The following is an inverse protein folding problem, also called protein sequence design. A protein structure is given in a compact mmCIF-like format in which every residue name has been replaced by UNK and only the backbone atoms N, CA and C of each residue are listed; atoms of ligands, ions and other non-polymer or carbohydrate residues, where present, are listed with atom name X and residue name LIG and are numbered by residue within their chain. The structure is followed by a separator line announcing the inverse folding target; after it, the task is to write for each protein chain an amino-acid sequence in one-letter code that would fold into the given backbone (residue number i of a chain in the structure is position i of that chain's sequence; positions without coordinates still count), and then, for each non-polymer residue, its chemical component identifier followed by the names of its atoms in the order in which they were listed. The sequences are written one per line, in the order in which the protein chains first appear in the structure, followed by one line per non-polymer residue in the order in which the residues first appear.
data_IF_233000301710
#
_entry.id   IF_233000301710
#
_cell.length_a   1.000
_cell.length_b   1.000
_cell.length_c   1.000
_cell.angle_alpha   90.00
_cell.angle_beta   90.00
_cell.angle_gamma   90.00
#
_symmetry.space_group_name_H-M   'P 1'
#
loop_
_entity.id
_entity.type
_entity.pdbx_description
1 polymer ?
#
# COMPACT_ATOMS: atom_id res chain seq x y z
N UNK A 1 -13.71 3.25 -22.74
CA UNK A 1 -12.95 4.74 -21.71
C UNK A 1 -12.57 4.10 -20.69
N UNK A 2 -11.01 4.07 -20.02
CA UNK A 2 -11.70 3.50 -18.70
C UNK A 2 -12.09 4.85 -17.32
N UNK A 3 -12.76 4.38 -17.23
CA UNK A 3 -13.40 5.29 -15.82
C UNK A 3 -13.33 4.97 -14.80
N UNK A 4 -11.65 4.43 -14.36
CA UNK A 4 -10.68 4.67 -13.27
C UNK A 4 -10.34 6.09 -13.36
N UNK A 5 -10.63 6.54 -11.40
CA UNK A 5 -9.73 7.18 -11.19
C UNK A 5 -8.87 6.98 -9.71
N UNK A 6 -7.57 7.36 -10.23
CA UNK A 6 -6.56 7.30 -9.22
C UNK A 6 -6.03 8.07 -8.33
N UNK A 7 -6.59 8.22 -7.20
CA UNK A 7 -6.43 9.36 -6.36
C UNK A 7 -5.93 9.18 -4.89
N UNK A 8 -5.17 10.31 -4.27
CA UNK A 8 -4.73 10.04 -2.74
C UNK A 8 -6.38 9.59 -2.08
N UNK A 9 -6.41 9.01 -0.99
CA UNK A 9 -7.44 8.49 0.11
C UNK A 9 -7.79 10.06 0.94
N UNK A 10 -9.08 10.23 0.90
CA UNK A 10 -9.54 10.80 2.08
C UNK A 10 -10.06 10.43 3.20
N UNK A 11 -10.17 10.61 4.26
CA UNK A 11 -11.05 9.96 5.53
C UNK A 11 -11.85 9.48 5.18
N UNK A 12 -12.90 10.09 4.03
CA UNK A 12 -14.46 9.39 4.04
C UNK A 12 -14.56 8.16 3.14
N UNK A 13 -12.99 7.80 2.59
CA UNK A 13 -12.72 6.55 2.26
C UNK A 13 -12.20 5.87 2.85
N UNK A 14 -11.43 5.91 3.72
CA UNK A 14 -11.03 4.75 5.28
C UNK A 14 -12.55 3.40 5.51
N UNK A 15 -13.43 3.75 5.46
CA UNK A 15 -14.35 2.73 5.76
C UNK A 15 -13.98 1.58 4.61
N UNK A 16 -14.09 2.29 3.56
CA UNK A 16 -14.08 1.37 1.91
C UNK A 16 -12.79 0.81 2.08
N UNK A 17 -12.04 1.62 2.42
CA UNK A 17 -10.40 1.12 2.51
C UNK A 17 -9.99 -0.16 3.51
N UNK A 18 -11.09 -0.32 4.12
CA UNK A 18 -10.94 -1.45 5.67
C UNK A 18 -11.81 -2.37 5.05
N UNK A 19 -12.49 -2.22 4.33
CA UNK A 19 -13.89 -3.47 3.74
C UNK A 19 -13.05 -3.93 2.60
N UNK A 20 -12.07 -3.25 2.00
CA UNK A 20 -11.39 -4.09 1.15
C UNK A 20 -10.08 -5.04 1.49
N UNK A 21 -9.97 -4.29 2.63
CA UNK A 21 -8.81 -5.38 3.45
C UNK A 21 -9.12 -6.62 3.94
N UNK A 22 -10.47 -6.21 4.72
CA UNK A 22 -11.12 -7.43 5.16
C UNK A 22 -11.55 -7.95 4.03
N UNK A 23 -12.02 -7.98 3.26
CA UNK A 23 -12.56 -9.05 1.75
C UNK A 23 -10.85 -9.79 1.22
N UNK A 24 -10.08 -9.37 1.22
CA UNK A 24 -8.59 -9.63 1.16
C UNK A 24 -8.46 -10.96 2.15
N UNK A 25 -8.24 -9.95 2.87
CA UNK A 25 -7.95 -11.11 4.56
C UNK A 25 -8.78 -12.40 4.99
N UNK A 26 -10.11 -12.39 5.06
CA UNK A 26 -11.31 -12.80 6.02
C UNK A 26 -11.89 -13.76 4.73
N UNK A 27 -12.57 -13.00 3.50
CA UNK A 27 -13.12 -13.30 2.55
C UNK A 27 -12.80 -14.30 1.52
N UNK A 28 -11.54 -13.53 1.27
CA UNK A 28 -10.79 -14.25 -0.06
C UNK A 28 -9.57 -15.28 0.45
N UNK A 29 -9.00 -14.42 2.03
CA UNK A 29 -8.02 -15.23 2.26
C UNK A 29 -8.05 -16.47 3.78
N UNK A 30 -9.62 -16.34 4.26
CA UNK A 30 -10.03 -17.47 5.07
C UNK A 30 -9.14 -16.97 6.61
N UNK A 31 -8.82 -15.81 6.83
CA UNK A 31 -8.25 -15.01 7.82
C UNK A 31 -9.34 -15.35 9.08
N UNK A 32 -9.09 -15.92 10.27
CA UNK A 32 -10.48 -15.93 11.47
C UNK A 32 -10.20 -14.50 11.72
N UNK A 33 -10.66 -13.42 12.15
CA UNK A 33 -10.80 -12.16 12.46
C UNK A 33 -11.15 -11.74 13.80
N UNK A 34 -10.00 -10.75 14.64
CA UNK A 34 -10.02 -10.93 15.71
C UNK A 34 -11.22 -9.87 16.58
N UNK A 35 -11.41 -9.06 16.04
CA UNK A 35 -12.64 -7.54 15.68
C UNK A 35 -13.67 -8.06 14.84
N UNK A 36 -14.77 -7.00 14.83
CA UNK A 36 -15.85 -6.55 14.22
C UNK A 36 -15.20 -6.26 13.23
N UNK A 37 -15.91 -6.01 11.95
CA UNK A 37 -15.84 -5.38 10.48
C UNK A 37 -16.14 -3.85 11.00
N UNK A 38 -16.93 -3.54 11.99
CA UNK A 38 -17.17 -2.00 12.41
C UNK A 38 -15.87 -1.35 13.29
N UNK A 39 -15.25 -2.52 14.34
CA UNK A 39 -13.94 -2.27 14.82
C UNK A 39 -13.18 -2.05 14.21
N UNK A 40 -12.98 -2.62 12.99
CA UNK A 40 -11.68 -2.60 12.31
C UNK A 40 -11.37 -1.23 11.54
N UNK A 41 -13.02 -0.96 11.21
CA UNK A 41 -13.00 0.33 10.44
C UNK A 41 -12.23 1.39 11.41
N UNK A 42 -13.42 1.29 12.36
CA UNK A 42 -12.12 2.23 13.42
C UNK A 42 -11.47 2.43 13.87
N UNK A 43 -10.73 1.10 13.67
CA UNK A 43 -8.94 0.89 13.58
C UNK A 43 -8.52 1.51 12.59
N UNK A 44 -8.50 1.41 11.58
CA UNK A 44 -8.09 1.61 10.12
C UNK A 44 -8.23 3.35 9.84
N UNK A 45 -9.01 3.96 10.23
CA UNK A 45 -9.57 5.35 10.20
C UNK A 45 -8.56 6.16 11.36
N UNK A 46 -8.42 5.36 12.66
CA UNK A 46 -7.46 5.81 13.29
C UNK A 46 -6.12 5.50 13.34
N UNK A 47 -5.72 4.65 12.58
CA UNK A 47 -4.25 4.35 12.12
C UNK A 47 -3.91 5.38 10.99
N UNK A 48 -4.74 5.63 10.06
CA UNK A 48 -4.44 7.00 9.23
C UNK A 48 -3.95 7.83 9.79
N UNK A 49 -4.80 8.43 10.47
CA UNK A 49 -5.19 9.92 11.20
C UNK A 49 -3.53 10.01 12.40
N UNK A 50 -3.55 8.85 13.05
CA UNK A 50 -2.17 8.39 14.10
C UNK A 50 -1.00 8.94 13.07
N UNK A 51 -0.94 8.03 11.76
CA UNK A 51 0.41 8.28 10.95
C UNK A 51 0.31 9.13 9.79
N UNK A 52 -0.39 10.54 9.87
CA UNK A 52 -0.36 11.10 8.28
C UNK A 52 0.55 11.15 7.64
N UNK A 53 2.32 11.32 8.40
CA UNK A 53 3.29 11.96 7.86
C UNK A 53 4.11 10.82 6.94
N UNK A 54 4.02 9.10 7.88
CA UNK A 54 4.59 8.24 7.72
C UNK A 54 3.57 7.37 6.60
N UNK A 55 2.77 7.27 6.51
CA UNK A 55 1.67 6.62 5.24
C UNK A 55 0.23 6.97 4.72
N UNK A 56 1.11 6.90 3.22
CA UNK A 56 0.22 7.61 2.89
C UNK A 56 -0.70 6.21 1.77
N UNK A 57 -1.91 6.35 1.46
CA UNK A 57 -2.84 5.88 1.15
C UNK A 57 -3.40 6.16 -0.64
N UNK A 58 -3.55 5.29 -1.13
CA UNK A 58 -3.79 5.25 -2.64
C UNK A 58 -5.22 4.63 -2.98
N UNK A 59 -6.23 5.10 -3.40
CA UNK A 59 -7.38 4.36 -4.19
C UNK A 59 -7.81 4.70 -5.44
N UNK A 60 -8.09 3.71 -5.89
CA UNK A 60 -8.65 3.54 -7.18
C UNK A 60 -10.24 3.57 -7.02
N UNK A 61 -10.84 4.49 -8.08
CA UNK A 61 -12.36 4.66 -7.94
C UNK A 61 -12.87 4.70 -9.05
N UNK A 62 -14.18 4.33 -9.41
CA UNK A 62 -14.81 4.04 -9.92
C UNK A 62 -16.22 4.69 -10.17
N UNK A 63 -17.00 5.38 -10.71
CA UNK A 63 -18.36 5.98 -10.74
C UNK A 63 -18.53 6.49 -8.97
N UNK A 64 -17.76 6.87 -8.51
CA UNK A 64 -18.04 7.26 -7.14
C UNK A 64 -17.81 5.93 -6.22
N UNK A 65 -16.76 4.95 -6.76
CA UNK A 65 -16.83 3.68 -5.37
C UNK A 65 -15.59 3.51 -5.37
N UNK A 66 -14.84 3.55 -4.51
CA UNK A 66 -13.70 2.86 -4.25
C UNK A 66 -13.74 1.14 -4.28
N UNK A 67 -12.98 0.97 -5.05
CA UNK A 67 -12.41 -0.58 -5.67
C UNK A 67 -11.12 -0.85 -5.51
N UNK A 68 -10.00 0.08 -5.19
CA UNK A 68 -8.89 -0.33 -5.42
C UNK A 68 -8.33 0.34 -4.27
N UNK A 69 -7.36 -0.09 -3.76
CA UNK A 69 -6.30 0.72 -2.23
C UNK A 69 -4.87 0.12 -2.53
N UNK A 70 -4.12 0.72 -2.25
CA UNK A 70 -2.60 0.55 -1.90
C UNK A 70 -2.05 1.76 -0.98
N UNK A 71 -1.34 1.50 0.32
CA UNK A 71 -0.36 2.26 1.20
C UNK A 71 1.32 2.07 0.49
N UNK A 72 1.80 3.20 0.99
CA UNK A 72 3.11 3.64 1.02
C UNK A 72 3.75 3.65 2.65
N UNK A 73 4.39 3.03 3.22
CA UNK A 73 4.94 3.26 3.85
C UNK A 73 6.25 4.18 4.35
N UNK A 74 6.62 5.29 4.69
CA UNK A 74 8.09 6.27 4.87
C UNK A 74 8.80 5.64 6.39
N UNK A 75 9.64 5.75 6.04
CA UNK A 75 10.69 5.42 7.50
C UNK A 75 12.24 6.10 7.19
N UNK A 76 11.97 6.87 7.77
CA UNK A 76 13.16 7.81 8.56
C UNK A 76 14.49 6.54 8.73
N UNK A 77 15.61 7.48 8.19
CA UNK A 77 16.87 6.26 8.10
C UNK A 77 17.97 7.63 9.04
N UNK A 78 18.67 7.38 10.01
CA UNK A 78 19.94 8.05 10.44
C UNK A 78 20.73 8.60 9.24
N UNK A 79 21.37 9.73 9.46
CA UNK A 79 21.54 10.22 9.01
C UNK A 79 23.66 9.90 8.45
N UNK A 80 24.13 9.57 7.50
CA UNK A 80 25.65 8.97 7.53
C UNK A 80 26.20 10.78 6.76
N UNK A 81 27.69 10.37 6.68
CA UNK A 81 28.77 11.72 6.64
C UNK A 81 28.57 11.98 4.87
N UNK A 82 28.06 11.36 4.15
CA UNK A 82 27.62 11.85 3.12
C UNK A 82 26.14 12.43 2.40
N UNK A 83 25.81 12.17 3.48
CA UNK A 83 24.17 12.47 3.64
C UNK A 83 23.68 12.74 5.08
N UNK A 84 24.02 13.93 5.44
CA UNK A 84 23.52 14.30 6.24
C UNK A 84 22.38 15.15 7.02
N UNK A 85 21.99 15.24 5.68
CA UNK A 85 19.85 16.10 5.81
C UNK A 85 18.86 14.72 6.23
N UNK A 86 17.85 14.58 5.73
CA UNK A 86 17.08 13.64 6.32
C UNK A 86 17.26 12.68 5.10
N UNK A 87 16.99 11.27 5.40
CA UNK A 87 17.10 10.50 4.62
C UNK A 87 15.71 9.45 4.81
N UNK A 88 15.37 8.85 3.78
CA UNK A 88 14.17 7.87 4.30
C UNK A 88 14.07 6.96 3.09
N UNK A 89 13.68 5.68 3.24
CA UNK A 89 13.59 4.74 2.48
C UNK A 89 11.61 4.65 2.60
N UNK A 90 11.08 4.15 1.30
CA UNK A 90 9.31 3.47 1.02
C UNK A 90 9.24 2.04 1.19
N UNK A 91 7.73 1.65 1.74
CA UNK A 91 7.92 0.31 1.56
C UNK A 91 6.27 0.00 0.71
N UNK A 92 6.09 -0.05 0.19
CA UNK A 92 4.37 -0.40 -0.86
C UNK A 92 4.09 -1.77 0.09
N UNK A 93 2.80 -1.53 0.41
CA UNK A 93 2.18 -2.33 1.13
C UNK A 93 0.84 -2.12 0.87
N UNK A 94 0.41 -3.47 1.03
CA UNK A 94 -1.16 -3.87 1.11
C UNK A 94 -1.88 -3.32 -0.35
N UNK A 95 -1.50 -3.41 -1.41
CA UNK A 95 -2.00 -3.33 -2.70
C UNK A 95 -3.06 -4.31 -3.18
N UNK A 96 -4.20 -3.66 -2.98
CA UNK A 96 -5.85 -4.88 -3.16
C UNK A 96 -6.64 -4.17 -4.65
N UNK A 97 -6.85 -4.66 -5.08
CA UNK A 97 -7.96 -4.32 -6.19
C UNK A 97 -8.98 -4.87 -6.30
N UNK A 98 -10.65 -4.51 -5.87
CA UNK A 98 -11.53 -5.72 -6.09
C UNK A 98 -11.56 -6.45 -7.34
N UNK A 99 -11.99 -7.41 -7.35
CA UNK A 99 -12.49 -8.03 -8.77
C UNK A 99 -12.96 -8.03 -9.50
N UNK A 100 -13.70 -6.92 -9.48
CA UNK A 100 -14.54 -6.21 -10.81
C UNK A 100 -13.35 -5.15 -11.62
N UNK A 101 -12.61 -5.04 -10.94
CA UNK A 101 -11.71 -4.06 -11.68
C UNK A 101 -10.44 -4.81 -12.39
N UNK A 102 -10.53 -6.15 -11.94
CA UNK A 102 -8.98 -7.06 -12.06
C UNK A 102 -8.74 -6.87 -13.64
N UNK A 103 -7.77 -7.20 -14.05
CA UNK A 103 -7.37 -7.56 -15.62
C UNK A 103 -7.52 -6.45 -16.29
N UNK A 104 -7.65 -4.93 -15.82
CA UNK A 104 -6.98 -3.89 -16.35
C UNK A 104 -5.82 -2.75 -16.16
N UNK A 105 -5.04 -3.40 -15.53
CA UNK A 105 -4.25 -2.68 -14.79
C UNK A 105 -4.38 -1.73 -13.85
N UNK A 106 -5.23 -1.44 -13.07
CA UNK A 106 -5.28 -1.24 -12.17
C UNK A 106 -4.63 -1.13 -11.19
N UNK A 107 -4.43 -2.12 -10.64
CA UNK A 107 -2.81 -2.16 -9.63
C UNK A 107 -1.50 -1.61 -10.00
N UNK A 108 -1.24 -1.98 -11.20
CA UNK A 108 -0.19 -0.95 -11.68
C UNK A 108 0.11 0.41 -11.77
N UNK A 109 -1.35 1.10 -11.86
CA UNK A 109 -1.73 2.15 -11.87
C UNK A 109 -1.67 3.16 -10.33
N UNK A 110 -2.19 1.99 -9.35
CA UNK A 110 -1.78 2.37 -7.77
C UNK A 110 -0.24 2.02 -7.47
N UNK A 111 0.33 0.79 -7.91
CA UNK A 111 1.79 1.49 -7.80
C UNK A 111 2.35 1.99 -8.13
N UNK A 112 2.54 2.58 -9.15
CA UNK A 112 2.50 3.61 -10.33
C UNK A 112 2.74 5.11 -9.45
N UNK A 113 1.22 5.36 -8.72
CA UNK A 113 1.01 6.26 -8.12
C UNK A 113 1.70 6.50 -6.86
N UNK A 114 1.80 5.32 -5.90
CA UNK A 114 2.77 5.23 -4.82
C UNK A 114 4.08 5.72 -5.00
N UNK A 115 4.71 4.69 -5.90
CA UNK A 115 6.58 5.40 -6.15
C UNK A 115 6.47 7.14 -7.02
N UNK A 116 5.65 7.30 -7.37
CA UNK A 116 5.34 9.36 -7.33
C UNK A 116 5.52 9.54 -6.42
N UNK A 117 4.44 9.43 -4.75
CA UNK A 117 4.79 9.99 -3.63
C UNK A 117 6.01 9.55 -3.36
N UNK A 118 6.65 8.23 -3.29
CA UNK A 118 8.05 7.95 -2.92
C UNK A 118 9.18 8.96 -3.31
N UNK A 119 9.06 9.43 -4.75
CA UNK A 119 9.45 10.51 -5.38
C UNK A 119 9.45 11.65 -5.24
N UNK A 120 8.43 12.29 -4.72
CA UNK A 120 8.38 13.51 -4.38
C UNK A 120 8.68 13.30 -2.68
N UNK A 121 8.59 12.36 -1.83
CA UNK A 121 9.37 12.35 -0.46
C UNK A 121 10.73 12.08 -0.58
N UNK A 122 11.68 12.07 -1.43
CA UNK A 122 13.37 11.64 -1.93
C UNK A 122 13.38 10.58 -1.34
N UNK A 123 12.42 9.25 -1.13
CA UNK A 123 13.11 8.02 -1.06
C UNK A 123 14.25 7.93 -1.32
N UNK A 124 15.21 6.94 -0.82
CA UNK A 124 16.18 6.42 -1.31
C UNK A 124 16.53 4.64 -2.21
N UNK A 125 15.07 4.22 -1.41
CA UNK A 125 14.73 3.33 -2.30
C UNK A 125 13.34 3.03 -1.88
N UNK A 126 12.77 1.97 -2.89
CA UNK A 126 11.34 1.55 -2.65
C UNK A 126 11.58 0.02 -2.78
N UNK A 127 10.94 -1.17 -0.96
CA UNK A 127 10.90 -2.03 -1.48
C UNK A 127 9.27 -2.84 -1.02
N UNK A 128 9.05 -3.80 -1.90
CA UNK A 128 7.96 -4.81 -1.45
C UNK A 128 7.65 -6.06 -1.29
N UNK A 129 7.22 -6.50 -0.57
CA UNK A 129 6.65 -7.76 -0.19
C UNK A 129 5.75 -8.21 -1.12
N UNK A 130 5.72 -8.52 -2.15
CA UNK A 130 5.42 -8.97 -3.05
C UNK A 130 4.71 -10.65 -2.93
N UNK A 131 3.03 -10.71 -3.47
CA UNK A 131 2.78 -12.05 -3.25
C UNK A 131 2.95 -12.74 -4.60
N UNK A 132 3.10 -14.24 -4.70
CA UNK A 132 3.44 -14.60 -6.16
C UNK A 132 2.52 -13.96 -7.15
N UNK A 133 1.42 -13.74 -7.21
CA UNK A 133 0.93 -13.63 -8.29
C UNK A 133 1.29 -11.82 -8.93
N UNK A 134 1.55 -11.23 -7.60
CA UNK A 134 1.75 -9.74 -7.73
C UNK A 134 3.40 -9.22 -8.07
N UNK A 135 4.12 -10.26 -8.31
CA UNK A 135 5.45 -10.59 -8.68
C UNK A 135 6.25 -9.76 -10.04
N UNK A 136 5.43 -10.70 -10.94
CA UNK A 136 5.25 -9.78 -12.44
C UNK A 136 5.13 -8.28 -12.58
N UNK A 137 4.24 -7.78 -11.84
CA UNK A 137 3.89 -6.51 -11.85
C UNK A 137 4.74 -5.52 -11.40
N UNK A 138 5.23 -6.11 -10.27
CA UNK A 138 6.57 -4.98 -9.63
C UNK A 138 7.25 -5.01 -10.45
N UNK A 139 7.86 -6.46 -11.42
CA UNK A 139 9.36 -6.12 -11.77
C UNK A 139 9.28 -5.11 -13.24
N UNK A 140 8.01 -5.46 -13.56
CA UNK A 140 7.45 -4.24 -14.62
C UNK A 140 8.10 -2.73 -14.37
N UNK A 141 7.13 -2.82 -12.96
CA UNK A 141 7.63 -1.34 -12.17
C UNK A 141 8.93 -1.04 -11.73
N UNK A 142 9.93 -1.73 -12.32
CA UNK A 142 11.52 -1.95 -12.00
C UNK A 142 12.18 -2.25 -10.18
N UNK A 143 11.24 -3.03 -10.05
CA UNK A 143 11.59 -3.91 -8.93
C UNK A 143 12.13 -5.13 -9.45
N UNK A 144 13.67 -5.31 -8.44
CA UNK A 144 14.57 -6.19 -8.66
C UNK A 144 15.00 -6.98 -7.30
N UNK A 145 15.54 -8.01 -7.56
CA UNK A 145 15.93 -8.83 -6.03
C UNK A 145 17.05 -8.06 -5.61
N UNK A 146 17.52 -8.24 -4.27
CA UNK A 146 18.33 -7.64 -3.55
C UNK A 146 18.89 -8.87 -2.58
N UNK A 147 19.81 -9.12 -2.88
CA UNK A 147 20.44 -10.39 -2.44
C UNK A 147 21.08 -9.76 -0.86
N UNK A 148 21.22 -8.79 -0.73
CA UNK A 148 21.22 -8.03 1.01
C UNK A 148 20.37 -8.03 1.66
N UNK A 149 18.86 -8.02 1.36
CA UNK A 149 18.04 -8.12 2.10
C UNK A 149 17.85 -9.33 2.87
N UNK A 150 18.31 -9.53 4.38
CA UNK A 150 17.82 -10.68 5.14
C UNK A 150 16.39 -10.32 6.44
N UNK A 151 15.75 -11.25 6.40
CA UNK A 151 14.60 -11.37 6.81
C UNK A 151 14.84 -12.13 8.25
N UNK A 152 14.42 -11.72 9.30
CA UNK A 152 14.30 -12.54 10.75
C UNK A 152 12.82 -12.76 11.33
N UNK A 153 12.31 -14.19 11.29
CA UNK A 153 10.78 -13.89 11.62
C UNK A 153 11.07 -14.14 13.29
N UNK A 154 10.22 -13.63 14.45
CA UNK A 154 10.51 -13.87 15.41
C UNK A 154 10.50 -15.64 15.60
N UNK A 155 10.94 -15.42 16.98
CA UNK A 155 11.18 -16.80 17.72
C UNK A 155 9.86 -17.60 17.97
N UNK A 156 9.66 -18.39 17.81
CA UNK A 156 8.44 -19.51 18.16
C UNK A 156 8.04 -19.42 19.68
#
# INVERSE_FOLDING_TARGET
MDDVVIRASRPADLPTVADLRWRWSVDEGGAVPAVSSADFRDAMAAFAADHPESHRCVVAERDGVVLGMGWLALTDRPPTPDRPGRRVTGDVQTVYVHPDLRGRGVAGRIVTALLELADDAGVERTSVHSSVDGETLYRRLGFGDTPLLLQRPPEA
#
